data_IF_517059496180
#
_entry.id   IF_517059496180
#
_cell.length_a   1.000
_cell.length_b   1.000
_cell.length_c   1.000
_cell.angle_alpha   90.00
_cell.angle_beta   90.00
_cell.angle_gamma   90.00
#
_symmetry.space_group_name_H-M   'P 1'
#
loop_
_entity.id
_entity.type
_entity.pdbx_description
1 polymer ?
#
# COMPACT_ATOMS: atom_id res chain seq x y z
N UNK A 1 -14.37 -6.13 -20.37
CA UNK A 1 -14.76 -5.34 -19.02
C UNK A 1 -15.05 -3.64 -20.27
N UNK A 2 -16.18 -2.87 -19.98
CA UNK A 2 -16.46 -1.83 -19.97
C UNK A 2 -16.73 -0.96 -18.73
N UNK A 3 -16.46 0.28 -18.57
CA UNK A 3 -16.49 1.14 -17.55
C UNK A 3 -17.39 1.09 -16.71
N UNK A 4 -18.83 0.27 -17.23
CA UNK A 4 -19.99 0.11 -16.49
C UNK A 4 -19.92 -1.00 -15.81
N UNK A 5 -19.00 -1.83 -15.54
CA UNK A 5 -18.38 -2.95 -14.76
C UNK A 5 -17.30 -2.73 -13.33
N UNK A 6 -17.03 -1.06 -13.47
CA UNK A 6 -16.03 -0.79 -12.59
C UNK A 6 -16.67 -0.49 -11.36
N UNK A 7 -17.04 -1.59 -10.51
CA UNK A 7 -17.62 -1.60 -9.14
C UNK A 7 -16.40 -0.71 -7.83
N UNK A 8 -17.55 -0.30 -6.88
CA UNK A 8 -16.23 0.50 -5.97
C UNK A 8 -15.83 -0.58 -5.18
N UNK A 9 -14.16 -0.24 -5.16
CA UNK A 9 -13.55 -1.59 -3.97
C UNK A 9 -14.48 -1.57 -2.43
N UNK A 10 -15.06 -2.16 -2.08
CA UNK A 10 -15.85 -2.40 -1.18
C UNK A 10 -14.52 -2.73 -0.05
N UNK A 11 -13.97 -1.71 0.59
CA UNK A 11 -13.50 -2.12 2.16
C UNK A 11 -14.22 -2.02 2.51
N UNK A 12 -14.44 -3.70 3.65
CA UNK A 12 -15.36 -4.05 4.57
C UNK A 12 -14.48 -3.52 5.75
N UNK A 13 -15.97 -2.44 6.11
CA UNK A 13 -15.34 -1.45 7.55
C UNK A 13 -14.70 -0.68 7.15
N UNK A 14 -15.14 0.34 6.53
CA UNK A 14 -15.45 1.62 6.82
C UNK A 14 -16.31 2.72 6.46
N UNK A 15 -17.26 3.22 7.54
CA UNK A 15 -18.45 4.54 6.91
C UNK A 15 -17.13 5.01 7.38
N UNK A 16 -16.80 6.16 6.10
CA UNK A 16 -16.04 7.31 6.51
C UNK A 16 -17.24 8.16 7.31
N UNK A 17 -16.78 8.61 8.07
CA UNK A 17 -17.37 9.48 8.93
C UNK A 17 -17.18 10.67 8.68
N UNK A 18 -17.96 11.87 7.70
CA UNK A 18 -17.62 13.10 7.23
C UNK A 18 -17.45 13.84 8.65
N UNK A 19 -16.31 14.14 9.10
CA UNK A 19 -16.36 14.79 10.05
C UNK A 19 -15.46 16.00 9.59
N UNK A 20 -15.75 17.52 9.25
CA UNK A 20 -15.24 18.91 9.00
C UNK A 20 -14.25 18.43 9.84
N UNK A 21 -12.97 18.36 9.67
CA UNK A 21 -11.84 18.66 10.81
C UNK A 21 -10.56 19.15 9.95
N UNK A 22 -10.25 20.75 10.29
CA UNK A 22 -9.10 20.49 9.65
C UNK A 22 -7.53 19.99 10.34
N UNK A 23 -7.71 18.75 9.93
CA UNK A 23 -6.49 17.29 10.23
C UNK A 23 -5.81 17.42 9.07
N UNK A 24 -4.53 17.79 9.59
CA UNK A 24 -3.19 17.67 8.40
C UNK A 24 -3.16 16.52 7.59
N UNK A 25 -4.28 16.81 6.37
CA UNK A 25 -4.32 15.68 5.25
C UNK A 25 -2.79 15.56 4.73
N UNK A 26 -2.68 14.24 5.40
CA UNK A 26 -1.09 13.51 4.88
C UNK A 26 -1.61 13.05 3.14
N UNK A 27 -1.38 13.50 2.32
CA UNK A 27 -1.78 12.82 0.99
C UNK A 27 -0.47 12.31 0.76
N UNK A 28 -0.65 10.89 -0.22
CA UNK A 28 0.00 10.57 -0.73
C UNK A 28 -0.63 9.58 -2.38
N UNK A 29 0.29 8.98 -3.52
CA UNK A 29 -0.62 8.61 -4.29
C UNK A 29 -0.33 7.23 -3.36
N UNK A 30 -1.75 6.65 -4.14
CA UNK A 30 -1.63 4.66 -3.17
C UNK A 30 -0.54 3.81 -3.57
N UNK A 31 -0.19 3.97 -4.90
CA UNK A 31 0.68 3.20 -5.26
C UNK A 31 2.15 3.23 -4.07
N UNK A 32 2.54 4.41 -4.26
CA UNK A 32 3.74 4.46 -2.71
C UNK A 32 2.80 3.90 -1.50
N UNK A 33 1.89 4.06 -1.11
CA UNK A 33 1.43 3.19 0.08
C UNK A 33 2.05 1.76 -0.24
N UNK A 34 1.41 1.17 -1.26
CA UNK A 34 1.50 -0.40 -1.37
C UNK A 34 2.97 -0.53 -1.55
N UNK A 35 3.65 0.17 -2.13
CA UNK A 35 5.25 -0.09 -2.04
C UNK A 35 5.81 0.17 -0.43
N UNK A 36 5.36 0.79 0.29
CA UNK A 36 5.84 0.68 1.65
C UNK A 36 5.00 -0.39 2.21
N UNK A 37 4.04 -1.10 1.96
CA UNK A 37 3.38 -2.39 2.34
C UNK A 37 4.22 -3.14 2.28
N UNK A 38 4.56 -3.51 1.10
CA UNK A 38 5.47 -4.75 0.65
C UNK A 38 7.05 -4.46 1.00
N UNK A 39 7.50 -3.10 1.33
CA UNK A 39 8.58 -3.27 2.39
C UNK A 39 8.95 -3.76 3.66
N UNK A 40 7.36 -3.19 4.27
CA UNK A 40 7.26 -3.68 5.73
C UNK A 40 7.28 -4.81 5.64
N UNK A 41 6.93 -5.45 4.90
CA UNK A 41 6.21 -7.08 4.77
C UNK A 41 7.86 -7.68 4.57
N UNK A 42 8.21 -7.36 3.74
CA UNK A 42 10.06 -7.84 3.60
C UNK A 42 10.66 -7.87 4.44
N UNK A 43 10.54 -6.62 5.45
CA UNK A 43 11.50 -6.24 6.79
C UNK A 43 11.08 -7.20 7.64
N UNK A 44 9.67 -7.14 7.59
CA UNK A 44 9.28 -8.27 8.76
C UNK A 44 9.84 -9.93 8.72
N UNK A 45 9.85 -10.07 7.05
CA UNK A 45 10.16 -11.55 7.03
C UNK A 45 11.69 -11.72 7.11
N UNK A 46 12.44 -10.73 7.08
CA UNK A 46 13.88 -10.57 7.66
C UNK A 46 14.14 -9.90 9.25
N UNK A 47 13.48 -10.13 9.68
CA UNK A 47 13.53 -8.72 11.39
C UNK A 47 14.89 -9.52 11.83
N UNK A 48 14.83 -10.39 11.93
CA UNK A 48 16.36 -10.64 12.37
C UNK A 48 18.11 -10.16 11.86
N UNK A 49 17.58 -9.55 10.80
CA UNK A 49 18.80 -8.88 10.02
C UNK A 49 18.67 -7.57 10.07
N UNK A 50 17.08 -7.18 10.11
CA UNK A 50 16.79 -5.35 10.14
C UNK A 50 16.52 -5.27 11.68
N UNK A 51 17.50 -4.20 12.34
CA UNK A 51 16.89 -3.32 13.32
C UNK A 51 15.75 -2.72 13.46
N UNK A 52 14.71 -3.32 14.19
CA UNK A 52 13.70 -2.63 13.84
C UNK A 52 12.98 -1.74 15.66
N UNK A 53 12.95 -0.63 15.20
CA UNK A 53 12.79 0.08 16.63
C UNK A 53 11.35 0.04 17.17
N UNK A 54 10.25 -0.30 16.24
CA UNK A 54 8.54 -0.65 16.59
C UNK A 54 9.13 -1.98 17.25
N UNK A 55 8.31 -1.82 18.93
CA UNK A 55 7.86 -3.27 19.40
C UNK A 55 7.15 -4.34 18.49
N UNK A 56 7.88 -5.77 19.02
CA UNK A 56 7.04 -6.61 18.18
C UNK A 56 5.80 -6.65 17.52
N UNK A 57 5.39 -6.40 18.87
CA UNK A 57 3.31 -6.35 18.35
C UNK A 57 3.05 -5.24 17.34
N UNK A 58 3.18 -4.23 17.33
CA UNK A 58 3.13 -3.26 16.71
C UNK A 58 3.63 -3.71 15.31
N UNK A 59 4.81 -4.50 14.86
CA UNK A 59 4.92 -4.67 13.32
C UNK A 59 4.16 -5.75 13.28
N UNK A 60 3.96 -6.88 14.28
CA UNK A 60 2.59 -7.65 13.13
C UNK A 60 1.40 -6.88 13.13
N UNK A 61 0.90 -5.89 13.90
CA UNK A 61 -0.04 -5.51 13.33
C UNK A 61 0.15 -4.29 12.34
N UNK A 62 1.20 -3.64 11.94
CA UNK A 62 1.07 -3.03 10.51
C UNK A 62 1.55 -4.13 9.43
N UNK A 63 2.10 -5.18 9.50
CA UNK A 63 2.66 -6.21 8.52
C UNK A 63 1.23 -7.09 8.19
N UNK A 64 -0.52 -7.22 9.55
CA UNK A 64 -1.50 -7.38 9.04
C UNK A 64 -2.13 -6.23 8.07
N UNK A 65 -2.26 -4.86 8.79
CA UNK A 65 -3.17 -4.19 8.02
C UNK A 65 -2.52 -4.06 6.35
N UNK A 66 -0.78 -3.95 6.06
CA UNK A 66 -0.09 -3.79 5.23
C UNK A 66 -0.47 -5.26 4.24
N UNK A 67 -1.12 -5.77 4.15
CA UNK A 67 -1.46 -7.14 3.74
C UNK A 67 -3.17 -6.89 3.56
N UNK A 68 -3.90 -6.39 4.25
CA UNK A 68 -5.28 -6.55 4.03
C UNK A 68 -5.04 -5.03 3.05
N UNK A 69 -4.45 -3.81 2.87
CA UNK A 69 -4.60 -3.14 2.00
C UNK A 69 -3.89 -3.45 0.39
N UNK A 70 -2.89 -4.68 0.35
CA UNK A 70 -2.55 -4.94 -0.74
C UNK A 70 -3.35 -5.95 -1.49
N UNK A 71 -4.26 -6.62 -0.84
CA UNK A 71 -5.86 -7.49 -0.69
C UNK A 71 -6.67 -6.57 -1.23
N UNK A 72 -6.53 -5.41 -0.73
CA UNK A 72 -7.79 -4.66 -1.27
C UNK A 72 -7.46 -4.19 -2.36
N UNK A 73 -5.95 -3.62 -2.82
CA UNK A 73 -5.69 -2.77 -4.11
C UNK A 73 -5.74 -3.94 -5.59
N UNK A 74 -5.13 -5.45 -4.96
CA UNK A 74 -5.00 -6.29 -6.02
C UNK A 74 -6.58 -6.61 -6.18
N UNK A 75 -7.66 -7.25 -5.77
CA UNK A 75 -8.75 -6.90 -5.76
C UNK A 75 -9.31 -5.69 -6.51
N UNK A 76 -9.29 -4.64 -6.20
CA UNK A 76 -9.56 -3.33 -7.25
C UNK A 76 -9.17 -3.13 -8.31
N UNK A 77 -7.66 -3.59 -8.43
CA UNK A 77 -7.32 -3.43 -9.41
C UNK A 77 -7.69 -4.38 -10.63
N UNK A 78 -7.58 -5.80 -10.53
CA UNK A 78 -8.24 -7.29 -11.12
C UNK A 78 -7.32 -7.66 -12.12
N UNK A 79 -5.90 -7.85 -12.28
CA UNK A 79 -5.19 -8.33 -13.24
C UNK A 79 -5.85 -9.18 -13.97
N UNK A 80 -6.01 -9.26 -15.29
CA UNK A 80 -6.65 -9.95 -16.43
C UNK A 80 -5.81 -10.74 -17.29
N UNK A 81 -4.24 -10.47 -17.37
CA UNK A 81 -3.69 -11.40 -18.20
C UNK A 81 -3.40 -12.89 -17.24
N UNK A 82 -3.31 -13.61 -18.57
CA UNK A 82 -3.21 -14.72 -18.21
C UNK A 82 -2.12 -15.62 -17.85
N UNK A 83 -2.12 -16.18 -16.62
CA UNK A 83 -1.05 -17.11 -15.82
C UNK A 83 -0.98 -18.68 -16.17
N UNK A 84 0.04 -18.78 -17.44
CA UNK A 84 -0.01 -20.38 -17.42
C UNK A 84 0.59 -21.25 -16.70
N UNK A 85 0.37 -22.51 -16.41
CA UNK A 85 0.89 -23.34 -15.51
C UNK A 85 1.64 -24.69 -16.40
N UNK A 86 2.56 -24.80 -16.16
CA UNK A 86 4.03 -25.93 -16.49
C UNK A 86 3.97 -26.59 -15.26
N UNK A 87 4.64 -28.39 -16.05
CA UNK A 87 5.31 -29.30 -15.00
C UNK A 87 6.90 -28.48 -15.22
N UNK A 88 6.94 -28.56 -13.93
CA UNK A 88 8.51 -28.63 -13.72
C UNK A 88 9.74 -29.93 -13.40
N UNK A 89 10.57 -30.04 -14.03
CA UNK A 89 11.12 -31.81 -13.60
C UNK A 89 11.30 -31.82 -12.09
N UNK A 90 11.22 -33.09 -11.98
CA UNK A 90 11.29 -34.07 -10.89
C UNK A 90 12.94 -33.10 -10.02
N UNK A 91 14.09 -33.17 -10.49
CA UNK A 91 15.02 -32.61 -10.18
C UNK A 91 14.57 -31.20 -9.33
N UNK A 92 14.13 -30.87 -9.47
CA UNK A 92 13.63 -29.20 -9.22
C UNK A 92 13.18 -29.11 -8.45
N UNK A 93 11.73 -30.01 -7.98
CA UNK A 93 10.55 -30.17 -7.31
C UNK A 93 10.44 -31.26 -7.36
N UNK A 94 10.76 -32.08 -5.71
CA UNK A 94 10.08 -33.24 -5.31
C UNK A 94 8.33 -32.90 -5.43
N UNK A 95 7.71 -33.72 -6.08
CA UNK A 95 6.65 -33.45 -6.10
C UNK A 95 5.94 -32.78 -7.57
N UNK A 96 6.04 -33.59 -8.33
CA UNK A 96 5.54 -32.51 -9.80
C UNK A 96 3.77 -32.16 -9.62
N UNK A 97 3.59 -31.02 -9.38
CA UNK A 97 2.80 -30.18 -9.16
C UNK A 97 2.45 -29.25 -10.62
N UNK A 98 1.21 -28.41 -11.46
CA UNK A 98 1.66 -27.67 -12.50
C UNK A 98 1.88 -26.20 -11.33
N UNK A 99 3.07 -25.37 -11.96
CA UNK A 99 3.39 -24.28 -11.29
C UNK A 99 3.34 -23.30 -12.09
N UNK A 100 2.90 -22.42 -11.58
CA UNK A 100 2.76 -20.45 -12.06
C UNK A 100 4.08 -20.40 -13.13
N UNK A 101 3.72 -20.08 -14.26
CA UNK A 101 4.65 -19.17 -15.20
C UNK A 101 4.63 -17.54 -14.72
N UNK A 102 5.58 -17.20 -14.24
CA UNK A 102 5.08 -16.06 -13.70
C UNK A 102 5.74 -15.12 -15.19
N UNK A 103 6.53 -15.27 -16.08
CA UNK A 103 6.61 -14.59 -17.35
C UNK A 103 5.76 -14.21 -18.16
N UNK A 104 4.34 -13.77 -17.20
CA UNK A 104 3.03 -12.86 -17.97
C UNK A 104 3.65 -11.44 -18.52
N UNK A 105 3.53 -11.24 -19.92
CA UNK A 105 3.11 -10.42 -20.59
C UNK A 105 2.47 -9.56 -19.68
N UNK A 106 2.55 -7.53 -19.50
CA UNK A 106 1.94 -7.09 -18.65
C UNK A 106 1.56 -5.90 -19.26
N UNK A 107 0.99 -5.28 -19.73
CA UNK A 107 0.28 -3.92 -20.02
C UNK A 107 0.24 -3.04 -18.73
N UNK A 108 1.54 -1.91 -18.74
CA UNK A 108 1.95 -1.56 -17.18
C UNK A 108 1.32 0.18 -17.53
N UNK A 109 1.16 0.81 -17.07
CA UNK A 109 1.09 2.29 -17.01
C UNK A 109 2.79 2.47 -16.89
N UNK A 110 2.93 4.11 -17.31
CA UNK A 110 4.59 4.37 -17.38
C UNK A 110 4.90 4.44 -15.72
N UNK A 111 5.65 4.05 -15.82
CA UNK A 111 6.15 4.31 -13.95
C UNK A 111 6.82 5.76 -13.96
N UNK A 112 7.81 5.73 -14.91
CA UNK A 112 8.41 7.02 -14.72
C UNK A 112 7.50 8.30 -14.71
N UNK A 113 6.78 8.30 -15.27
CA UNK A 113 5.30 9.05 -15.56
C UNK A 113 5.23 9.67 -14.26
N UNK A 114 4.45 8.54 -13.59
CA UNK A 114 4.13 8.32 -12.27
C UNK A 114 4.74 9.04 -11.07
N UNK A 115 5.80 8.13 -11.56
CA UNK A 115 7.15 8.53 -10.08
C UNK A 115 7.53 10.27 -10.13
N UNK A 116 7.67 10.77 -11.55
CA UNK A 116 8.06 11.75 -11.43
C UNK A 116 7.12 12.67 -11.34
N UNK A 117 5.73 12.72 -11.75
CA UNK A 117 4.64 13.57 -11.30
C UNK A 117 4.64 13.41 -9.89
N UNK A 118 4.53 12.36 -8.87
CA UNK A 118 4.47 12.29 -7.74
C UNK A 118 5.78 13.07 -6.84
N UNK A 119 6.95 13.35 -7.19
CA UNK A 119 8.06 13.69 -7.02
C UNK A 119 7.99 15.40 -7.41
N UNK A 120 7.51 15.66 -8.23
CA UNK A 120 6.69 16.99 -8.56
C UNK A 120 5.74 17.80 -7.78
N UNK A 121 5.01 16.81 -7.47
CA UNK A 121 3.73 17.23 -6.34
C UNK A 121 4.23 16.81 -5.07
N UNK A 122 4.92 16.82 -4.58
CA UNK A 122 5.13 15.92 -3.02
C UNK A 122 4.92 17.36 -2.27
N UNK A 123 4.33 16.82 -1.37
CA UNK A 123 3.83 18.69 -0.01
C UNK A 123 5.03 18.02 0.68
N UNK A 124 5.70 19.38 0.65
CA UNK A 124 6.91 19.15 1.37
C UNK A 124 6.41 18.74 2.91
N UNK A 125 6.62 17.72 3.87
CA UNK A 125 6.58 18.03 4.81
C UNK A 125 6.85 18.02 5.88
N UNK A 126 8.15 18.88 5.56
CA UNK A 126 9.19 19.56 6.45
C UNK A 126 8.39 21.20 6.26
N UNK A 127 7.57 21.77 5.77
CA UNK A 127 6.97 22.97 5.62
C UNK A 127 5.37 22.42 6.38
N UNK A 128 5.12 21.05 6.62
CA UNK A 128 4.29 20.88 7.36
C UNK A 128 3.92 21.54 8.68
N UNK A 129 4.33 22.66 9.30
CA UNK A 129 4.17 23.40 10.59
C UNK A 129 3.55 22.18 11.60
N UNK A 130 4.76 22.75 13.18
CA UNK A 130 4.57 21.38 13.78
C UNK A 130 3.01 21.84 14.26
N UNK A 131 2.43 20.22 15.33
CA UNK A 131 1.79 20.84 15.94
C UNK A 131 1.40 22.23 16.81
N UNK A 132 2.40 21.83 17.43
CA UNK A 132 2.84 23.14 18.60
C UNK A 132 3.14 24.92 17.79
N UNK A 133 3.41 24.42 17.09
CA UNK A 133 3.62 25.85 15.95
C UNK A 133 2.80 26.19 15.10
N UNK A 134 1.56 25.03 15.09
CA UNK A 134 0.17 25.76 14.61
C UNK A 134 -0.62 26.30 15.66
N UNK A 135 -1.09 25.78 16.59
CA UNK A 135 -1.46 26.05 17.69
C UNK A 135 -0.91 27.37 18.53
N UNK A 136 0.38 27.81 18.41
CA UNK A 136 1.14 28.95 19.04
C UNK A 136 0.21 30.12 17.77
N UNK A 137 0.20 30.09 16.55
CA UNK A 137 -0.70 30.75 15.60
C UNK A 137 -1.81 30.70 15.35
N UNK A 138 -2.64 29.48 15.66
CA UNK A 138 -3.95 29.44 16.00
C UNK A 138 -4.97 29.41 17.00
N UNK A 139 -4.37 29.13 17.82
CA UNK A 139 -5.03 28.28 19.49
C UNK A 139 -4.77 27.36 19.53
N UNK A 140 -5.12 26.26 20.85
CA UNK A 140 -5.10 25.01 20.86
C UNK A 140 -6.15 24.08 19.72
N UNK A 141 -5.50 23.55 19.35
CA UNK A 141 -6.50 22.20 18.04
C UNK A 141 -7.42 21.97 19.23
N UNK A 142 -9.10 21.96 19.14
CA UNK A 142 -9.76 21.39 19.79
C UNK A 142 -9.57 19.82 19.56
N UNK A 143 -9.35 19.74 20.75
CA UNK A 143 -9.29 17.61 21.25
C UNK A 143 -10.81 17.30 21.06
N UNK A 144 -10.73 16.10 20.06
CA UNK A 144 -12.54 15.40 19.91
C UNK A 144 -13.04 14.92 21.10
N UNK A 145 -14.09 15.61 22.06
CA UNK A 145 -14.65 14.66 22.75
C UNK A 145 -15.48 13.59 22.80
#
# INVERSE_FOLDING_TARGET
MDQTDILPCKSSHRKSAKTEADSKLRIRLDVFHQLHCLDKIRIYLHRDYYAMREHPQMQLIHVHHCLDSLREIIMCRGDTELVTFEYVSEERYPNPRPNPNFLVERKCRNWDAIADWAKEHHADIGAAESREVWEEKHGPAASPG
#
